data_IF_675883771405
#
_entry.id   IF_675883771405
#
_cell.length_a   1.000
_cell.length_b   1.000
_cell.length_c   1.000
_cell.angle_alpha   90.00
_cell.angle_beta   90.00
_cell.angle_gamma   90.00
#
_symmetry.space_group_name_H-M   'P 1'
#
loop_
_entity.id
_entity.type
_entity.pdbx_description
1 polymer ?
#
# COMPACT_ATOMS: atom_id res chain seq x y z
N UNK A 1 -25.93 -2.53 4.83
CA UNK A 1 -26.89 -1.77 6.17
C UNK A 1 -26.64 -0.28 4.86
N UNK A 2 -27.17 -0.30 3.59
CA UNK A 2 -26.93 1.27 2.91
C UNK A 2 -27.72 2.38 3.50
N UNK A 3 -28.16 2.73 4.38
CA UNK A 3 -28.34 4.12 4.40
C UNK A 3 -27.01 5.30 4.67
N UNK A 4 -26.84 4.26 3.34
CA UNK A 4 -25.42 5.41 3.67
C UNK A 4 -25.23 7.18 2.69
N UNK A 5 -24.94 7.63 3.69
CA UNK A 5 -24.68 9.50 2.92
C UNK A 5 -24.22 9.12 2.04
N UNK A 6 -24.06 9.72 0.72
CA UNK A 6 -23.13 9.43 -0.69
C UNK A 6 -21.34 9.10 -0.29
N UNK A 7 -20.68 8.53 -0.81
CA UNK A 7 -19.08 8.51 -0.86
C UNK A 7 -18.98 10.30 -1.04
N UNK A 8 -17.36 10.74 -0.31
CA UNK A 8 -17.07 11.49 -1.02
C UNK A 8 -16.72 11.61 -2.62
N UNK A 9 -16.43 10.47 -2.84
CA UNK A 9 -15.77 9.72 -4.22
C UNK A 9 -15.68 8.73 -4.67
N UNK A 10 -15.32 8.20 -6.13
CA UNK A 10 -15.79 6.81 -6.29
C UNK A 10 -14.89 5.97 -5.39
N UNK A 11 -14.85 4.76 -5.45
CA UNK A 11 -14.33 4.09 -5.19
C UNK A 11 -12.87 3.19 -6.12
N UNK A 12 -13.83 3.65 -7.76
CA UNK A 12 -12.55 3.38 -8.88
C UNK A 12 -11.48 4.30 -8.61
N UNK A 13 -10.26 3.98 -9.86
CA UNK A 13 -9.14 4.90 -10.02
C UNK A 13 -8.38 3.49 -8.98
N UNK A 14 -7.00 4.05 -8.91
CA UNK A 14 -5.32 3.28 -8.48
C UNK A 14 -4.49 4.06 -7.48
N UNK A 15 -5.39 4.85 -7.18
CA UNK A 15 -4.60 5.78 -6.05
C UNK A 15 -6.08 6.47 -5.52
N UNK A 16 -6.07 6.52 -4.33
CA UNK A 16 -7.08 7.29 -3.14
C UNK A 16 -7.07 8.49 -3.53
N UNK A 17 -7.91 8.99 -2.74
CA UNK A 17 -7.81 10.27 -2.24
C UNK A 17 -6.95 11.20 -1.55
N UNK A 18 -5.92 10.21 -1.01
CA UNK A 18 -5.18 10.42 0.18
C UNK A 18 -3.69 10.80 -0.64
N UNK A 19 -3.85 10.31 -2.05
CA UNK A 19 -2.39 10.05 -2.83
C UNK A 19 -1.84 8.79 -2.58
N UNK A 20 -2.04 7.74 -1.85
CA UNK A 20 -2.08 6.43 -1.92
C UNK A 20 -2.05 5.43 -2.65
N UNK A 21 -1.33 4.87 -3.17
CA UNK A 21 -0.98 3.55 -4.51
C UNK A 21 -2.10 2.66 -3.71
N UNK A 22 -3.30 2.28 -4.67
CA UNK A 22 -3.96 0.88 -4.64
C UNK A 22 -2.91 -0.22 -4.91
N UNK A 23 -3.72 -1.54 -4.71
CA UNK A 23 -2.96 -3.04 -5.57
C UNK A 23 -2.83 -2.74 -7.00
N UNK A 24 -4.13 -1.82 -7.49
CA UNK A 24 -4.02 -1.60 -8.90
C UNK A 24 -2.96 -0.95 -9.69
N UNK A 25 -2.79 -0.07 -8.52
CA UNK A 25 -1.10 0.70 -9.19
C UNK A 25 -0.31 -0.18 -9.06
N UNK A 26 -0.18 -1.27 -8.89
CA UNK A 26 0.99 -2.00 -8.91
C UNK A 26 0.81 -3.58 -10.09
N UNK A 27 -0.49 -3.74 -10.18
CA UNK A 27 -0.94 -4.45 -11.72
C UNK A 27 -0.35 -3.63 -12.20
N UNK A 28 -0.96 -2.23 -12.80
CA UNK A 28 -0.59 -1.20 -14.00
C UNK A 28 0.78 -1.21 -14.16
N UNK A 29 1.54 -1.10 -12.72
CA UNK A 29 2.85 -1.18 -13.06
C UNK A 29 3.56 -2.36 -13.77
N UNK A 30 3.15 -3.18 -12.96
CA UNK A 30 3.65 -4.69 -13.62
C UNK A 30 3.30 -4.81 -15.11
N UNK A 31 2.41 -4.51 -16.10
CA UNK A 31 1.96 -4.98 -17.23
C UNK A 31 3.00 -3.63 -18.20
N UNK A 32 3.00 -2.54 -17.45
CA UNK A 32 3.55 -1.42 -18.37
C UNK A 32 4.57 -0.93 -17.79
N UNK A 33 5.48 -1.32 -17.28
CA UNK A 33 7.13 -0.87 -17.05
C UNK A 33 8.11 -2.30 -17.51
N UNK A 34 9.01 -1.84 -18.16
CA UNK A 34 10.04 -2.58 -18.53
C UNK A 34 10.86 -3.80 -17.08
N UNK A 35 11.08 -4.64 -16.95
CA UNK A 35 11.58 -5.29 -16.06
C UNK A 35 13.26 -4.77 -16.01
N UNK A 36 13.46 -4.32 -16.94
CA UNK A 36 15.19 -4.52 -17.27
C UNK A 36 15.65 -3.08 -16.66
N UNK A 37 14.71 -1.67 -16.66
CA UNK A 37 14.82 -0.81 -16.09
C UNK A 37 13.74 -0.25 -14.60
N UNK A 38 12.92 -1.18 -14.64
CA UNK A 38 11.93 -1.17 -13.71
C UNK A 38 11.44 -2.50 -12.83
N UNK A 39 11.96 -3.23 -12.10
CA UNK A 39 11.84 -4.47 -11.73
C UNK A 39 11.02 -4.17 -10.71
N UNK A 40 9.58 -4.98 -10.61
CA UNK A 40 9.01 -5.05 -9.59
C UNK A 40 8.20 -6.11 -9.19
N UNK A 41 8.15 -6.88 -7.60
CA UNK A 41 7.26 -7.52 -7.07
C UNK A 41 6.34 -6.88 -6.16
N UNK A 42 4.86 -7.24 -6.60
CA UNK A 42 3.88 -6.62 -5.18
C UNK A 42 2.81 -7.72 -4.34
N UNK A 43 3.05 -8.01 -3.25
CA UNK A 43 1.85 -9.05 -2.46
C UNK A 43 0.93 -8.31 -2.23
N UNK A 44 0.07 -9.04 -2.09
CA UNK A 44 -0.92 -8.73 -1.55
C UNK A 44 -1.96 -10.20 -1.22
N UNK A 45 -2.45 -10.18 -0.39
CA UNK A 45 -3.13 -8.88 0.39
C UNK A 45 -2.74 -8.91 1.76
N UNK A 46 -2.53 -8.50 2.67
CA UNK A 46 -1.51 -7.89 4.24
C UNK A 46 -1.59 -9.36 4.50
N UNK A 47 -1.13 -9.83 5.86
CA UNK A 47 -0.67 -10.88 6.60
C UNK A 47 -1.11 -10.57 8.07
N UNK A 48 -2.39 -10.08 7.94
CA UNK A 48 -2.78 -9.65 9.71
C UNK A 48 -4.25 -10.27 9.36
N UNK A 49 -4.71 -11.63 9.73
CA UNK A 49 -5.83 -12.35 9.15
C UNK A 49 -6.46 -13.61 10.78
N UNK A 50 -5.51 -12.77 11.54
CA UNK A 50 -6.21 -13.18 13.41
C UNK A 50 -7.46 -12.48 13.66
N UNK A 51 -8.07 -12.09 13.25
CA UNK A 51 -9.56 -11.38 13.26
C UNK A 51 -9.95 -12.70 12.48
N UNK A 52 -11.46 -13.62 13.07
CA UNK A 52 -12.27 -14.04 11.94
C UNK A 52 -13.01 -13.37 11.17
N UNK A 53 -13.88 -11.93 11.84
CA UNK A 53 -14.61 -11.38 11.24
C UNK A 53 -14.02 -11.13 9.43
N UNK A 54 -12.95 -10.13 9.69
CA UNK A 54 -11.83 -10.07 8.61
C UNK A 54 -11.56 -11.20 8.12
N UNK A 55 -11.57 -12.02 8.32
CA UNK A 55 -11.00 -12.96 7.56
C UNK A 55 -12.08 -13.80 6.43
N UNK A 56 -13.16 -13.42 6.92
CA UNK A 56 -14.30 -14.63 6.17
C UNK A 56 -14.47 -14.18 5.07
N UNK A 57 -14.26 -13.05 4.68
CA UNK A 57 -14.51 -12.80 3.46
C UNK A 57 -13.10 -12.89 2.24
N UNK A 58 -11.98 -13.52 2.78
CA UNK A 58 -10.78 -13.93 1.81
C UNK A 58 -10.36 -15.15 2.21
N UNK A 59 -10.40 -15.74 3.17
CA UNK A 59 -10.40 -16.83 3.78
C UNK A 59 -11.20 -18.30 2.76
N UNK A 60 -10.81 -19.39 2.30
CA UNK A 60 -11.91 -20.20 1.83
C UNK A 60 -12.25 -21.27 2.91
N UNK A 61 -12.80 -22.34 2.70
CA UNK A 61 -13.77 -23.58 3.45
C UNK A 61 -12.12 -24.32 4.13
N UNK A 62 -11.05 -23.68 3.47
CA UNK A 62 -9.88 -24.70 4.41
C UNK A 62 -8.88 -23.97 5.03
N UNK A 63 -9.41 -22.78 5.17
CA UNK A 63 -8.73 -21.45 6.32
C UNK A 63 -7.66 -21.00 5.06
N UNK A 64 -7.71 -21.11 3.49
CA UNK A 64 -6.22 -20.57 2.95
C UNK A 64 -6.36 -19.04 2.34
N UNK A 65 -5.37 -18.14 2.44
CA UNK A 65 -5.90 -17.00 1.69
C UNK A 65 -5.31 -17.14 0.59
N UNK A 66 -5.98 -16.08 -0.85
CA UNK A 66 -5.37 -16.08 -2.19
C UNK A 66 -4.10 -15.37 -2.27
N UNK A 67 -3.18 -15.87 -1.92
CA UNK A 67 -1.92 -14.94 -1.81
C UNK A 67 -1.57 -14.48 -3.34
N UNK A 68 -1.14 -13.18 -3.82
CA UNK A 68 -1.26 -12.82 -5.19
C UNK A 68 0.08 -11.95 -5.68
N UNK A 69 0.55 -11.94 -6.27
CA UNK A 69 2.04 -11.34 -6.67
C UNK A 69 1.92 -10.75 -8.31
N UNK A 70 1.74 -9.11 -8.24
CA UNK A 70 1.87 -8.57 -9.17
C UNK A 70 3.53 -8.38 -9.83
N UNK A 71 3.52 -8.76 -10.64
CA UNK A 71 5.44 -8.83 -11.12
C UNK A 71 5.53 -8.63 -12.83
N UNK A 72 6.71 -7.57 -13.43
CA UNK A 72 7.20 -7.54 -14.52
C UNK A 72 8.15 -8.47 -14.59
N UNK A 73 8.42 -9.45 -13.43
CA UNK A 73 9.82 -10.87 -13.88
C UNK A 73 9.20 -12.27 -14.31
N UNK A 74 9.86 -12.89 -15.20
CA UNK A 74 9.84 -13.91 -15.97
C UNK A 74 8.92 -14.91 -14.96
N UNK A 75 9.51 -15.11 -13.08
CA UNK A 75 9.00 -16.33 -12.42
C UNK A 75 9.07 -15.89 -11.12
N UNK A 76 8.11 -16.07 -9.94
CA UNK A 76 7.88 -15.94 -8.75
C UNK A 76 8.29 -17.11 -7.63
N UNK A 77 8.91 -16.95 -7.16
CA UNK A 77 9.16 -18.44 -5.97
C UNK A 77 8.60 -17.18 -5.06
N UNK A 78 7.00 -17.90 -4.35
CA UNK A 78 6.44 -17.56 -2.59
C UNK A 78 7.16 -18.11 -1.43
N UNK A 79 7.58 -17.75 -0.58
CA UNK A 79 8.16 -18.60 0.38
C UNK A 79 7.26 -17.71 1.81
N UNK A 80 6.75 -18.37 2.63
CA UNK A 80 6.30 -18.33 3.56
C UNK A 80 6.48 -18.92 5.06
N UNK A 81 7.21 -18.26 6.21
CA UNK A 81 7.98 -18.41 7.06
C UNK A 81 9.37 -19.32 7.11
N UNK A 82 9.97 -19.31 5.61
CA UNK A 82 11.48 -19.73 5.37
C UNK A 82 10.69 -20.70 4.50
N UNK A 83 9.31 -21.03 4.28
CA UNK A 83 9.37 -22.49 3.18
C UNK A 83 8.53 -21.62 2.42
N UNK A 84 9.27 -22.31 0.70
CA UNK A 84 8.83 -22.25 -0.61
C UNK A 84 7.53 -23.10 -0.63
N UNK A 85 6.47 -22.42 -1.47
CA UNK A 85 5.31 -22.63 -1.66
C UNK A 85 5.13 -22.90 -3.33
N UNK A 86 6.30 -23.12 -3.80
CA UNK A 86 6.52 -23.43 -4.94
C UNK A 86 6.74 -21.82 -6.01
N UNK A 87 7.64 -22.09 -7.05
CA UNK A 87 7.63 -21.39 -8.35
C UNK A 87 6.49 -21.42 -9.41
N UNK A 88 6.10 -20.16 -9.90
CA UNK A 88 5.42 -19.58 -10.57
C UNK A 88 5.96 -19.31 -12.08
N UNK A 89 5.34 -19.34 -12.79
CA UNK A 89 6.07 -18.33 -14.04
C UNK A 89 4.92 -18.14 -14.72
N UNK A 90 5.58 -16.57 -15.54
CA UNK A 90 4.50 -15.62 -16.27
C UNK A 90 4.63 -16.08 -17.95
N UNK A 91 3.61 -16.37 -18.59
CA UNK A 91 3.33 -16.82 -19.89
C UNK A 91 3.40 -15.16 -20.26
N UNK A 92 4.54 -14.70 -21.43
CA UNK A 92 4.27 -13.75 -22.48
C UNK A 92 3.05 -13.65 -23.37
N UNK A 93 2.23 -13.13 -23.17
CA UNK A 93 1.23 -12.92 -24.69
C UNK A 93 1.31 -11.90 -25.33
N UNK A 94 1.28 -11.26 -26.50
CA UNK A 94 1.10 -10.71 -27.41
C UNK A 94 -0.34 -10.42 -28.55
N UNK A 95 -1.03 -9.08 -27.98
CA UNK A 95 -2.09 -8.58 -28.65
C UNK A 95 -2.19 -8.67 -29.88
N UNK A 96 -2.91 -8.39 -30.59
CA UNK A 96 -3.36 -8.50 -31.88
C UNK A 96 -2.81 -6.87 -32.98
N UNK A 97 -2.76 -6.38 -31.67
CA UNK A 97 -1.84 -4.77 -32.01
C UNK A 97 -0.14 -5.06 -31.69
N UNK A 98 0.01 -5.69 -31.55
CA UNK A 98 1.27 -5.90 -30.85
C UNK A 98 2.13 -5.40 -29.94
N UNK A 99 1.39 -5.75 -28.77
CA UNK A 99 1.58 -4.89 -27.29
C UNK A 99 1.39 -5.97 -26.32
N UNK A 100 2.61 -6.51 -25.86
CA UNK A 100 3.08 -7.18 -24.74
C UNK A 100 2.45 -6.99 -23.55
N UNK A 101 1.97 -8.23 -22.98
CA UNK A 101 1.85 -8.80 -21.46
C UNK A 101 2.01 -9.64 -20.97
N UNK A 102 1.82 -9.74 -20.13
CA UNK A 102 2.29 -11.07 -18.93
C UNK A 102 0.59 -11.94 -18.31
N UNK A 103 0.45 -13.01 -18.53
CA UNK A 103 -0.38 -14.08 -18.16
C UNK A 103 0.46 -14.97 -16.96
N UNK A 104 -0.61 -15.02 -16.07
CA UNK A 104 -0.22 -16.34 -15.24
C UNK A 104 -0.76 -17.14 -15.44
N UNK A 105 -1.42 -18.65 -14.48
CA UNK A 105 -1.83 -19.79 -14.95
C UNK A 105 -2.86 -19.85 -15.68
N UNK A 106 -3.89 -19.09 -15.47
CA UNK A 106 -5.34 -18.47 -16.78
C UNK A 106 -5.16 -17.91 -17.56
N UNK A 107 -6.31 -17.76 -18.60
CA UNK A 107 -6.19 -16.36 -19.46
C UNK A 107 -6.65 -15.62 -18.50
N UNK A 108 -6.01 -13.88 -18.94
CA UNK A 108 -6.82 -12.67 -18.38
C UNK A 108 -6.18 -13.00 -16.78
N UNK A 109 -5.47 -13.69 -16.30
CA UNK A 109 -5.15 -13.81 -14.90
C UNK A 109 -4.22 -12.76 -15.05
N UNK A 110 -3.48 -11.67 -14.79
CA UNK A 110 -2.55 -10.95 -14.75
C UNK A 110 -1.67 -10.46 -13.24
N UNK A 111 -1.79 -11.76 -12.57
CA UNK A 111 -1.12 -11.85 -11.88
C UNK A 111 -0.83 -13.51 -11.35
N UNK A 112 0.39 -13.94 -10.46
CA UNK A 112 0.32 -14.92 -9.92
C UNK A 112 -0.19 -15.19 -8.46
N UNK A 113 -0.70 -16.61 -8.37
CA UNK A 113 -1.49 -16.90 -7.04
C UNK A 113 -1.59 -18.10 -6.22
N UNK A 114 -1.49 -18.37 -4.98
CA UNK A 114 -0.73 -19.38 -4.49
C UNK A 114 -2.16 -19.01 -3.53
N UNK A 115 -2.86 -20.35 -2.92
CA UNK A 115 -3.69 -21.04 -1.99
C UNK A 115 -2.74 -21.19 -0.81
N UNK A 116 -2.55 -20.14 -0.03
CA UNK A 116 -1.66 -20.24 1.38
C UNK A 116 -2.58 -20.67 2.98
N UNK A 117 -2.27 -21.72 3.49
CA UNK A 117 -3.20 -21.87 4.71
C UNK A 117 -2.46 -20.25 5.25
N UNK A 118 -3.16 -20.30 6.52
CA UNK A 118 -2.65 -18.85 6.99
C UNK A 118 -2.37 -19.24 8.52
N UNK A 119 -0.69 -18.41 8.60
CA UNK A 119 0.22 -19.09 9.24
C UNK A 119 0.75 -17.64 9.73
N UNK A 120 0.53 -16.60 11.06
CA UNK A 120 1.24 -15.54 11.36
C UNK A 120 2.68 -15.61 11.02
N UNK A 121 3.48 -14.51 10.62
CA UNK A 121 4.69 -14.67 10.83
C UNK A 121 5.52 -13.80 9.51
N UNK A 122 5.99 -14.47 8.60
CA UNK A 122 6.69 -13.79 7.06
C UNK A 122 6.07 -14.32 5.97
N UNK A 123 5.94 -13.52 4.61
CA UNK A 123 5.63 -13.82 3.15
C UNK A 123 6.48 -13.41 2.51
N UNK A 124 7.35 -13.91 1.45
CA UNK A 124 8.29 -13.22 0.71
C UNK A 124 8.27 -13.81 -0.78
N UNK A 125 7.92 -12.53 -1.53
CA UNK A 125 7.98 -12.68 -3.53
C UNK A 125 9.34 -12.28 -3.73
N UNK A 126 10.14 -13.47 -4.27
CA UNK A 126 11.10 -13.45 -4.71
C UNK A 126 11.10 -13.18 -6.06
N UNK A 127 11.17 -12.59 -7.22
CA UNK A 127 11.48 -12.27 -8.48
C UNK A 127 12.41 -12.61 -9.10
N UNK A 128 12.33 -13.49 -10.23
CA UNK A 128 13.75 -14.04 -11.20
C UNK A 128 13.53 -13.46 -12.45
N UNK A 129 14.55 -13.26 -13.32
CA UNK A 129 14.30 -12.85 -14.85
C UNK A 129 14.75 -14.39 -15.15
N UNK A 130 14.91 -14.33 -16.69
CA UNK A 130 14.44 -15.59 -17.50
C UNK A 130 15.93 -16.75 -17.26
N UNK A 131 17.09 -15.85 -16.80
CA UNK A 131 18.33 -16.66 -16.82
C UNK A 131 18.42 -16.67 -15.33
N UNK A 132 16.95 -16.90 -14.19
CA UNK A 132 17.25 -17.07 -12.65
C UNK A 132 17.74 -16.68 -11.94
N UNK A 133 18.31 -15.06 -12.23
CA UNK A 133 18.72 -13.97 -11.53
C UNK A 133 17.62 -13.31 -10.66
N UNK A 134 17.82 -13.18 -10.05
CA UNK A 134 16.66 -12.23 -8.54
C UNK A 134 16.66 -10.89 -9.15
N UNK A 135 15.70 -10.66 -9.58
CA UNK A 135 15.12 -8.90 -10.32
C UNK A 135 14.52 -8.07 -9.28
N UNK A 136 13.66 -8.78 -8.63
CA UNK A 136 12.88 -7.97 -7.19
C UNK A 136 12.50 -8.81 -5.92
N UNK A 137 11.74 -8.51 -5.48
CA UNK A 137 11.52 -8.78 -3.83
C UNK A 137 10.48 -8.06 -3.13
N UNK A 138 9.82 -8.69 -2.89
CA UNK A 138 8.94 -7.95 -1.73
C UNK A 138 8.35 -8.91 -0.59
N UNK A 139 7.89 -8.56 0.70
CA UNK A 139 7.33 -8.90 1.44
C UNK A 139 6.61 -8.07 2.90
N UNK A 140 5.80 -9.02 2.85
CA UNK A 140 4.98 -8.66 4.06
C UNK A 140 5.21 -9.29 5.27
N UNK A 141 4.76 -8.97 6.14
CA UNK A 141 5.17 -9.36 7.85
C UNK A 141 3.49 -9.23 8.80
N UNK A 142 3.06 -10.47 9.29
CA UNK A 142 1.94 -10.01 10.56
C UNK A 142 2.50 -9.03 11.32
N UNK A 143 2.06 -7.78 11.88
CA UNK A 143 2.47 -6.83 12.17
C UNK A 143 1.51 -7.26 13.21
N UNK A 144 2.30 -6.33 15.00
CA UNK A 144 1.94 -6.71 16.48
C UNK A 144 0.49 -5.31 16.62
N UNK A 145 0.27 -5.30 17.62
CA UNK A 145 -0.40 -4.23 18.06
C UNK A 145 -0.01 -2.87 17.86
N UNK A 146 -0.71 -1.60 17.34
CA UNK A 146 -0.25 -0.45 17.46
C UNK A 146 0.57 0.34 18.79
N UNK A 147 1.66 0.30 18.40
CA UNK A 147 2.80 1.02 19.02
C UNK A 147 3.39 2.38 19.46
N UNK A 148 3.14 2.81 17.83
CA UNK A 148 3.65 4.37 17.34
C UNK A 148 3.44 4.58 15.77
N UNK A 149 3.76 6.17 15.93
CA UNK A 149 3.59 6.38 14.58
C UNK A 149 4.60 6.73 14.23
N UNK A 150 5.32 6.49 13.01
CA UNK A 150 6.31 6.62 11.97
C UNK A 150 5.67 7.70 10.98
N UNK A 151 6.66 8.75 10.50
CA UNK A 151 6.00 9.94 9.47
C UNK A 151 6.96 9.00 8.07
N UNK A 152 6.74 9.52 6.92
CA UNK A 152 7.53 9.20 6.11
C UNK A 152 7.28 10.21 4.87
N UNK A 153 8.10 11.10 4.71
CA UNK A 153 8.11 12.43 4.02
C UNK A 153 9.20 12.19 2.83
N UNK A 154 8.87 12.98 1.61
CA UNK A 154 9.68 13.15 0.31
C UNK A 154 10.58 13.85 0.70
N UNK A 155 11.80 13.19 0.28
CA UNK A 155 13.64 13.58 0.55
C UNK A 155 13.74 15.26 0.03
N UNK A 156 12.90 15.98 0.16
CA UNK A 156 13.16 17.19 -1.03
C UNK A 156 13.03 18.38 -0.19
N UNK A 157 13.78 19.76 0.16
CA UNK A 157 13.05 20.93 0.40
C UNK A 157 11.75 21.38 -0.65
N UNK A 158 11.23 21.72 0.30
CA UNK A 158 9.97 23.27 -0.39
C UNK A 158 10.74 24.09 -0.29
N UNK A 159 10.19 25.10 -1.17
CA UNK A 159 10.54 26.51 -1.19
C UNK A 159 9.77 27.52 0.06
N UNK A 160 10.54 28.36 0.40
CA UNK A 160 10.05 28.82 1.58
C UNK A 160 9.23 30.28 0.66
N UNK A 161 8.25 30.03 0.05
CA UNK A 161 7.61 31.24 -0.93
C UNK A 161 6.36 31.33 -0.07
N UNK A 162 5.37 30.09 1.03
CA UNK A 162 4.25 30.87 1.31
C UNK A 162 3.65 29.78 0.69
N UNK A 163 3.77 29.28 -0.43
CA UNK A 163 2.95 28.35 -1.37
C UNK A 163 3.16 27.05 -1.74
N UNK A 164 4.38 26.88 -1.42
CA UNK A 164 4.73 25.39 -1.68
C UNK A 164 4.37 24.02 -0.84
N UNK A 165 4.08 23.09 -1.31
CA UNK A 165 3.75 22.32 -0.22
C UNK A 165 4.58 20.99 -0.14
N UNK A 166 4.44 20.01 0.95
CA UNK A 166 4.67 18.93 1.36
C UNK A 166 3.92 18.31 1.47
N UNK A 167 4.04 16.57 1.31
CA UNK A 167 3.16 15.67 1.67
C UNK A 167 3.84 14.56 2.70
N UNK A 168 3.23 14.38 3.58
CA UNK A 168 3.95 13.63 5.07
C UNK A 168 3.14 12.53 5.54
N UNK A 169 3.47 11.29 4.54
CA UNK A 169 2.65 10.03 5.11
C UNK A 169 2.62 9.63 6.26
N UNK A 170 1.72 9.55 7.24
CA UNK A 170 2.25 8.88 8.45
C UNK A 170 1.76 7.45 8.44
N UNK A 171 2.11 6.39 9.45
CA UNK A 171 1.70 4.96 9.29
C UNK A 171 2.18 4.55 10.77
N UNK A 172 0.82 3.95 11.27
CA UNK A 172 0.73 3.48 12.33
C UNK A 172 1.34 1.75 12.35
N UNK A 173 2.90 1.92 13.32
CA UNK A 173 3.54 1.20 13.75
C UNK A 173 3.42 -0.23 14.09
N UNK A 174 3.81 -1.26 14.58
CA UNK A 174 3.61 -1.55 15.63
C UNK A 174 5.14 -1.13 16.10
N UNK A 175 5.37 -2.77 17.57
CA UNK A 175 6.72 -2.15 18.34
C UNK A 175 7.95 -2.29 17.89
N UNK A 176 8.22 -3.59 16.37
CA UNK A 176 9.01 -3.29 15.69
C UNK A 176 8.67 -2.83 14.37
N UNK A 177 8.57 -1.53 14.74
CA UNK A 177 8.34 -0.63 13.05
C UNK A 177 7.28 -0.72 11.61
N UNK A 178 6.60 -2.36 11.78
CA UNK A 178 5.79 -2.68 11.12
C UNK A 178 4.58 -2.32 11.12
N UNK A 179 4.14 -1.40 9.02
CA UNK A 179 3.00 -1.01 9.69
C UNK A 179 1.56 -1.90 9.73
N UNK A 180 0.71 -1.57 10.73
CA UNK A 180 -0.48 -2.19 11.22
C UNK A 180 -1.42 -2.23 10.33
N UNK A 181 -1.98 -2.83 8.96
CA UNK A 181 -2.96 -2.67 8.25
C UNK A 181 -4.20 -2.68 8.62
N UNK A 182 -4.58 -3.04 9.37
CA UNK A 182 -5.75 -3.02 10.67
C UNK A 182 -6.20 -1.65 10.87
N UNK A 183 -4.91 -0.92 11.63
CA UNK A 183 -4.74 0.14 12.25
C UNK A 183 -5.93 0.99 12.22
N UNK A 184 -7.05 1.76 12.67
CA UNK A 184 -7.91 2.97 12.18
C UNK A 184 -7.27 3.34 13.72
N UNK A 185 -6.54 4.12 14.33
CA UNK A 185 -5.99 4.98 15.27
C UNK A 185 -6.17 6.41 14.95
N UNK A 186 -6.91 7.11 16.04
CA UNK A 186 -6.89 8.56 15.81
C UNK A 186 -5.37 9.07 15.73
N UNK A 187 -5.14 10.12 15.29
CA UNK A 187 -3.34 10.42 15.03
C UNK A 187 -3.98 11.98 15.24
N UNK A 188 -3.30 12.80 15.97
CA UNK A 188 -3.05 14.12 16.39
C UNK A 188 -1.70 14.57 15.98
N UNK A 189 -1.89 16.07 15.44
CA UNK A 189 -0.29 16.41 14.32
C UNK A 189 -0.63 17.98 15.30
N UNK A 190 0.67 17.47 15.49
CA UNK A 190 1.22 19.29 15.74
C UNK A 190 2.74 19.48 15.20
N UNK A 191 2.77 20.98 14.78
CA UNK A 191 3.76 21.24 13.88
C UNK A 191 4.65 22.62 14.63
N UNK A 192 5.97 22.43 14.22
CA UNK A 192 6.88 23.41 14.87
C UNK A 192 7.74 23.97 14.09
N UNK A 193 8.08 25.17 14.01
CA UNK A 193 9.20 25.66 12.98
C UNK A 193 8.64 26.42 11.98
N UNK A 194 8.93 26.35 10.42
CA UNK A 194 8.61 27.12 8.87
C UNK A 194 8.00 26.25 8.46
N UNK A 195 6.34 25.84 8.98
CA UNK A 195 5.36 25.14 8.40
C UNK A 195 4.24 25.48 8.79
N UNK A 196 3.30 25.26 8.29
CA UNK A 196 1.62 25.41 8.50
C UNK A 196 1.00 23.92 7.45
N UNK A 197 -0.01 23.27 9.25
CA UNK A 197 -0.57 22.45 8.37
C UNK A 197 -1.80 22.64 8.09
N UNK A 198 -1.54 22.67 6.63
CA UNK A 198 -3.26 22.89 5.79
C UNK A 198 -4.43 21.71 5.44
N UNK A 199 -4.08 20.71 5.78
CA UNK A 199 -5.29 19.65 5.30
C UNK A 199 -3.95 17.94 5.80
N UNK A 200 -5.40 17.03 6.09
CA UNK A 200 -5.14 15.95 6.00
C UNK A 200 -6.10 15.06 5.86
N UNK A 201 -5.29 13.72 5.84
CA UNK A 201 -6.51 12.76 4.71
C UNK A 201 -6.07 11.57 5.00
N UNK A 202 -6.92 10.01 4.42
CA UNK A 202 -6.44 8.97 4.67
C UNK A 202 -6.70 8.15 3.70
N UNK A 203 -7.20 8.61 2.68
CA UNK A 203 -7.70 8.04 1.23
C UNK A 203 -9.27 6.91 1.63
N UNK A 204 -10.24 7.20 2.45
CA UNK A 204 -11.37 6.78 2.70
C UNK A 204 -12.20 7.51 2.59
N UNK A 205 -12.70 6.68 1.01
CA UNK A 205 -13.83 7.72 0.44
C UNK A 205 -15.30 8.09 1.64
N UNK A 206 -15.09 7.11 2.20
CA UNK A 206 -16.91 6.95 2.95
C UNK A 206 -16.47 7.69 4.79
N UNK A 207 -15.72 8.39 4.85
CA UNK A 207 -14.81 9.20 6.22
C UNK A 207 -15.34 10.72 6.04
N UNK A 208 -15.84 11.12 6.74
CA UNK A 208 -16.63 12.23 7.00
C UNK A 208 -15.62 13.14 8.03
N UNK A 209 -14.50 12.22 8.77
CA UNK A 209 -13.73 13.68 9.08
C UNK A 209 -13.24 14.49 8.38
N UNK A 210 -12.97 15.66 9.62
CA UNK A 210 -12.70 17.39 8.47
C UNK A 210 -10.95 16.92 7.65
N UNK A 211 -11.10 17.15 6.63
CA UNK A 211 -9.85 17.37 6.13
C UNK A 211 -9.53 18.81 6.69
N UNK A 212 -9.73 20.03 7.79
CA UNK A 212 -9.29 20.86 7.89
C UNK A 212 -9.12 21.07 9.72
N UNK A 213 -8.36 21.81 10.04
CA UNK A 213 -8.63 21.47 11.31
C UNK A 213 -9.49 21.36 12.01
N UNK A 214 -9.77 21.05 13.12
CA UNK A 214 -11.28 21.22 14.09
C UNK A 214 -11.38 22.30 14.68
N UNK A 215 -12.67 22.54 15.24
CA UNK A 215 -13.22 23.76 15.98
C UNK A 215 -12.26 24.81 16.83
N UNK A 216 -11.87 23.74 17.43
CA UNK A 216 -10.82 23.92 18.54
C UNK A 216 -9.21 24.53 17.84
N UNK A 217 -9.07 24.43 16.39
CA UNK A 217 -7.83 25.06 15.85
C UNK A 217 -7.09 23.45 15.73
N UNK A 218 -7.56 22.31 16.39
CA UNK A 218 -6.54 20.83 16.47
C UNK A 218 -6.90 20.44 15.22
N UNK A 219 -5.38 19.45 14.82
CA UNK A 219 -5.50 18.73 13.73
C UNK A 219 -5.30 17.37 14.20
N UNK A 220 -6.15 16.54 13.71
CA UNK A 220 -6.46 15.72 14.07
C UNK A 220 -6.68 14.55 12.65
N UNK A 221 -6.39 13.32 12.40
CA UNK A 221 -6.89 12.12 11.38
C UNK A 221 -7.02 11.17 12.10
N UNK A 222 -7.98 9.99 11.23
CA UNK A 222 -7.90 8.58 11.76
C UNK A 222 -6.99 7.92 10.83
N UNK A 223 -6.16 6.61 11.12
CA UNK A 223 -5.21 6.35 9.76
C UNK A 223 -6.78 5.45 8.82
N UNK A 224 -6.15 5.28 8.23
CA UNK A 224 -6.94 3.90 6.84
C UNK A 224 -6.31 3.07 6.58
N UNK A 225 -6.37 1.51 6.74
CA UNK A 225 -5.71 0.59 6.89
C UNK A 225 -4.16 0.98 7.16
N UNK A 226 -4.06 1.36 8.45
CA UNK A 226 -2.50 2.31 9.06
C UNK A 226 -1.96 3.05 8.48
N UNK A 227 -2.32 3.55 7.42
CA UNK A 227 -1.57 4.92 6.60
C UNK A 227 -2.78 6.22 7.06
N UNK A 228 -2.07 7.40 6.66
CA UNK A 228 -2.90 8.95 6.12
C UNK A 228 -1.96 9.69 5.80
N UNK A 229 -1.87 10.71 5.39
CA UNK A 229 -1.05 12.19 4.60
C UNK A 229 -1.41 13.60 6.04
N UNK A 230 -0.14 14.28 6.66
CA UNK A 230 -0.73 15.17 6.92
C UNK A 230 0.07 15.73 5.46
N UNK A 231 -0.50 17.57 5.15
CA UNK A 231 -0.28 18.13 4.02
C UNK A 231 0.31 19.50 4.85
N UNK A 232 1.79 19.90 4.69
CA UNK A 232 2.47 20.78 5.14
C UNK A 232 2.73 21.61 3.87
N UNK A 233 2.06 23.37 4.23
CA UNK A 233 2.93 24.46 3.50
C UNK A 233 3.68 25.25 3.84
N UNK A 234 4.50 25.82 3.30
CA UNK A 234 5.95 26.47 3.46
C UNK A 234 5.21 27.74 4.01
N UNK A 235 6.36 28.69 4.82
CA UNK A 235 5.80 29.72 5.24
C UNK A 235 6.84 30.74 4.31
N UNK A 236 6.81 32.15 4.27
CA UNK A 236 7.80 32.80 3.68
C UNK A 236 9.47 33.04 4.30
N UNK A 237 9.55 32.40 5.32
CA UNK A 237 11.05 32.48 5.92
C UNK A 237 11.23 30.72 6.01
N UNK A 238 12.70 30.93 5.86
CA UNK A 238 13.24 29.76 5.52
C UNK A 238 13.71 29.12 6.94
N UNK A 239 13.66 27.66 7.13
CA UNK A 239 14.06 27.19 7.85
C UNK A 239 13.35 25.68 8.23
N UNK A 240 13.23 24.94 9.18
CA UNK A 240 12.98 23.54 8.99
C UNK A 240 11.63 23.95 10.00
N UNK A 241 10.86 22.45 10.15
CA UNK A 241 9.67 21.87 10.39
C UNK A 241 9.65 20.91 10.92
#
# INVERSE_FOLDING_TARGET
>A
NQNSTPVKSSYFGIVDTAGIPKNDYYLYQSQWLSADKHPMAHLLPHWNWENEELAKNVMDEEGRIPVRVFSNAHSVELVVNGESRGVQTFTKKTTADGRTYQEGASPDQLYLEWLVPYVPGKVEAIARNEAGEQIAYDKIETAGKPAGVRLVKEEHAIAADGKDLTYITYEVVDDQGRVVPTANNLVHFHLHGQGQIVGVDNGEQASRERYKAQEDGSWQRRAFNGKGVVIVKSTEQAGSF
#
